data_IF_157134447755
#
_entry.id   IF_157134447755
#
_cell.length_a   1.000
_cell.length_b   1.000
_cell.length_c   1.000
_cell.angle_alpha   90.00
_cell.angle_beta   90.00
_cell.angle_gamma   90.00
#
_symmetry.space_group_name_H-M   'P 1'
#
loop_
_entity.id
_entity.type
_entity.pdbx_description
1 polymer ?
#
# COMPACT_ATOMS: atom_id res chain seq x y z
N UNK A 1 24.33 13.55 -37.80
CA UNK A 1 23.85 14.51 -36.72
C UNK A 1 23.09 12.56 -35.59
N UNK A 2 23.57 12.98 -34.79
CA UNK A 2 23.40 11.95 -33.83
C UNK A 2 22.23 12.30 -32.68
N UNK A 3 21.59 11.29 -32.25
CA UNK A 3 20.06 11.70 -31.01
C UNK A 3 20.91 11.52 -29.72
N UNK A 4 21.03 13.09 -29.48
CA UNK A 4 21.33 12.38 -27.59
C UNK A 4 19.85 11.71 -26.72
N UNK A 5 21.41 10.86 -25.96
CA UNK A 5 20.67 10.05 -25.02
C UNK A 5 19.17 10.71 -23.67
N UNK A 6 18.79 9.45 -23.09
CA UNK A 6 17.99 9.99 -22.25
C UNK A 6 18.78 10.77 -20.83
N UNK A 7 20.00 10.12 -20.69
CA UNK A 7 20.55 10.41 -19.48
C UNK A 7 21.62 11.85 -19.99
N UNK A 8 21.57 12.50 -21.12
CA UNK A 8 22.64 13.61 -21.93
C UNK A 8 21.41 14.64 -21.50
N UNK A 9 20.32 14.39 -21.28
CA UNK A 9 18.84 15.25 -21.37
C UNK A 9 18.76 15.55 -19.42
N UNK A 10 19.35 14.80 -18.51
CA UNK A 10 19.35 14.31 -17.29
C UNK A 10 19.96 15.68 -16.68
N UNK A 11 21.32 14.92 -17.09
CA UNK A 11 22.77 16.21 -16.77
C UNK A 11 22.66 17.52 -17.11
N UNK A 12 22.21 18.05 -18.40
CA UNK A 12 21.54 19.39 -18.53
C UNK A 12 20.81 20.29 -17.37
N UNK A 13 19.79 19.09 -17.04
CA UNK A 13 18.79 20.27 -16.16
C UNK A 13 19.31 20.03 -14.49
N UNK A 14 20.29 19.43 -13.93
CA UNK A 14 20.93 19.39 -13.16
C UNK A 14 22.03 20.82 -12.87
N UNK A 15 22.43 20.91 -14.03
CA UNK A 15 23.61 22.90 -14.45
C UNK A 15 22.65 24.03 -14.38
N UNK A 16 21.49 24.21 -13.52
CA UNK A 16 21.14 25.07 -13.98
C UNK A 16 20.25 25.44 -12.48
N UNK A 17 20.91 25.25 -11.00
CA UNK A 17 20.90 26.18 -10.01
C UNK A 17 22.13 27.51 -10.08
N UNK A 18 21.51 28.14 -10.01
CA UNK A 18 22.46 29.55 -9.75
C UNK A 18 22.29 29.61 -8.31
N UNK A 19 23.31 29.78 -7.49
CA UNK A 19 24.04 30.43 -6.28
C UNK A 19 24.62 31.51 -6.57
N UNK A 20 24.24 32.95 -6.04
CA UNK A 20 25.21 33.92 -6.32
C UNK A 20 26.42 33.95 -5.14
N UNK A 21 27.30 34.08 -5.19
CA UNK A 21 28.32 34.02 -3.87
C UNK A 21 28.09 35.80 -3.51
N UNK A 22 27.85 35.24 -1.98
CA UNK A 22 28.29 36.79 -1.10
C UNK A 22 29.65 36.16 -0.47
N UNK A 23 30.51 37.59 -0.41
CA UNK A 23 32.09 37.43 -0.13
C UNK A 23 32.11 37.17 1.84
N UNK A 24 33.22 36.56 2.19
CA UNK A 24 33.22 36.03 3.51
C UNK A 24 34.02 37.64 4.59
N UNK A 25 34.79 37.25 5.45
CA UNK A 25 35.69 36.67 5.89
C UNK A 25 35.85 35.76 7.45
N UNK A 26 36.80 35.15 7.04
CA UNK A 26 37.59 34.33 8.14
C UNK A 26 37.44 34.12 9.43
N UNK A 27 37.57 32.84 10.02
CA UNK A 27 38.62 32.20 11.12
C UNK A 27 37.64 31.47 11.92
N UNK A 28 38.81 30.29 12.07
CA UNK A 28 40.00 29.81 12.24
C UNK A 28 40.20 28.33 12.01
N UNK A 29 41.18 27.44 11.93
CA UNK A 29 42.00 26.02 12.20
C UNK A 29 43.03 26.30 13.13
N UNK A 30 43.56 24.55 13.52
CA UNK A 30 43.32 23.31 12.62
C UNK A 30 42.46 22.42 13.10
N UNK A 31 43.13 20.83 13.64
CA UNK A 31 44.32 19.92 12.87
C UNK A 31 43.76 18.47 12.20
N UNK A 32 45.12 18.56 11.81
CA UNK A 32 44.70 16.84 11.50
C UNK A 32 46.50 16.07 11.77
N UNK A 33 46.71 15.04 11.35
CA UNK A 33 46.43 13.06 11.64
C UNK A 33 47.52 12.68 12.44
N UNK A 34 47.69 11.43 12.87
CA UNK A 34 48.47 10.06 11.57
C UNK A 34 47.79 9.32 11.43
N UNK A 35 47.86 8.89 10.14
CA UNK A 35 48.52 7.31 9.87
C UNK A 35 48.00 5.97 10.64
N UNK A 36 47.24 5.28 10.19
CA UNK A 36 47.61 4.58 9.08
C UNK A 36 47.52 2.78 9.78
N UNK A 37 47.83 1.35 9.19
CA UNK A 37 48.17 0.94 7.71
C UNK A 37 47.19 0.05 6.82
N UNK A 38 47.23 -0.22 5.46
CA UNK A 38 46.40 -1.06 4.59
C UNK A 38 46.81 -2.56 5.12
N UNK A 39 45.55 -2.92 4.02
CA UNK A 39 46.28 -4.25 3.89
C UNK A 39 45.86 -5.91 3.77
N UNK A 40 44.88 -6.80 3.53
CA UNK A 40 45.57 -7.97 2.87
C UNK A 40 44.41 -8.44 1.57
N UNK A 41 45.01 -9.37 1.42
CA UNK A 41 44.50 -9.89 -0.34
C UNK A 41 43.75 -10.77 -0.12
N UNK A 42 42.51 -11.14 -1.02
CA UNK A 42 41.89 -12.21 -1.67
C UNK A 42 42.68 -13.78 -1.85
N UNK A 43 42.04 -14.91 -1.84
CA UNK A 43 41.18 -15.21 -2.79
C UNK A 43 39.96 -16.36 -3.12
N UNK A 44 39.37 -15.66 -3.97
CA UNK A 44 38.11 -16.46 -4.53
C UNK A 44 37.66 -18.11 -4.37
N UNK A 45 36.25 -18.44 -4.46
CA UNK A 45 35.55 -19.35 -5.00
C UNK A 45 34.54 -19.77 -5.62
N UNK A 46 34.40 -20.35 -6.95
CA UNK A 46 33.64 -20.86 -7.70
C UNK A 46 32.72 -20.30 -8.01
N UNK A 47 32.23 -19.28 -8.94
CA UNK A 47 31.04 -19.18 -9.47
C UNK A 47 30.57 -20.81 -10.39
N UNK A 48 28.97 -21.00 -10.21
CA UNK A 48 28.30 -21.52 -11.05
C UNK A 48 27.67 -20.73 -12.07
N UNK A 49 27.79 -21.10 -13.21
CA UNK A 49 27.23 -20.64 -14.22
C UNK A 49 25.52 -20.37 -14.60
N UNK A 50 25.01 -19.35 -15.00
CA UNK A 50 24.22 -18.96 -15.17
C UNK A 50 23.85 -19.72 -16.43
N UNK A 51 22.67 -20.28 -16.49
CA UNK A 51 21.45 -20.90 -17.62
C UNK A 51 20.86 -20.04 -17.87
N UNK A 52 20.66 -19.13 -19.57
CA UNK A 52 19.48 -18.74 -19.32
C UNK A 52 18.43 -19.40 -19.95
N UNK A 53 17.03 -19.72 -19.70
CA UNK A 53 16.00 -20.17 -19.92
C UNK A 53 14.51 -19.02 -19.96
N UNK A 54 14.32 -18.92 -21.34
CA UNK A 54 13.02 -17.37 -21.25
C UNK A 54 12.10 -18.44 -21.70
N UNK A 55 11.08 -18.59 -20.83
CA UNK A 55 9.37 -18.46 -21.35
C UNK A 55 9.09 -19.86 -21.78
N UNK A 56 8.06 -20.14 -21.41
CA UNK A 56 6.69 -19.67 -21.77
C UNK A 56 5.75 -18.56 -20.39
N UNK A 57 5.35 -17.68 -20.62
CA UNK A 57 4.44 -16.85 -19.55
C UNK A 57 2.68 -17.92 -19.94
N UNK A 58 2.53 -19.21 -18.72
CA UNK A 58 1.50 -19.49 -18.70
C UNK A 58 1.27 -18.76 -17.32
N UNK A 59 0.02 -17.78 -17.80
CA UNK A 59 -0.81 -17.08 -17.07
C UNK A 59 -1.60 -18.03 -15.89
N UNK A 60 -1.10 -18.42 -15.02
CA UNK A 60 -1.98 -19.09 -14.11
C UNK A 60 -3.46 -18.23 -13.92
N UNK A 61 -4.60 -19.12 -14.70
CA UNK A 61 -6.11 -19.00 -13.90
C UNK A 61 -6.01 -18.90 -12.52
N UNK A 62 -6.54 -18.05 -11.63
CA UNK A 62 -6.05 -18.41 -10.44
C UNK A 62 -6.72 -19.59 -9.78
N UNK A 63 -6.15 -20.37 -9.46
CA UNK A 63 -6.77 -21.42 -8.41
C UNK A 63 -7.46 -20.75 -7.35
N UNK A 64 -8.50 -21.62 -7.31
CA UNK A 64 -9.40 -21.38 -5.75
C UNK A 64 -8.49 -21.38 -4.70
N UNK A 65 -7.87 -20.72 -4.14
CA UNK A 65 -6.93 -20.87 -3.09
C UNK A 65 -5.73 -20.01 -2.99
N UNK A 66 -5.76 -19.12 -4.06
CA UNK A 66 -4.40 -18.38 -4.31
C UNK A 66 -4.49 -16.96 -3.27
N UNK A 67 -3.80 -16.23 -2.14
CA UNK A 67 -3.70 -15.63 -1.90
C UNK A 67 -2.35 -14.58 -1.96
N UNK A 68 -2.90 -13.07 -2.05
CA UNK A 68 -1.78 -12.48 -1.49
C UNK A 68 -1.79 -11.60 -0.37
N UNK A 69 -0.54 -11.32 0.54
CA UNK A 69 -0.70 -10.16 1.71
C UNK A 69 -1.13 -8.76 1.32
N UNK A 70 -1.90 -8.23 2.07
CA UNK A 70 -2.17 -6.82 1.96
C UNK A 70 -1.57 -5.94 3.38
N UNK A 71 -1.25 -5.04 3.37
CA UNK A 71 -1.01 -4.24 4.36
C UNK A 71 -2.08 -3.15 4.72
N UNK A 72 -2.44 -2.64 5.16
CA UNK A 72 -3.53 -1.83 5.78
C UNK A 72 -3.03 -1.04 6.68
N UNK A 73 -2.54 0.38 6.98
CA UNK A 73 -3.18 0.85 8.03
C UNK A 73 -3.50 1.79 8.40
N UNK A 74 -4.64 1.06 9.77
CA UNK A 74 -5.76 1.76 10.72
C UNK A 74 -5.47 2.25 11.63
N UNK A 75 -6.49 2.99 12.22
CA UNK A 75 -6.26 3.44 13.30
C UNK A 75 -7.12 2.55 14.84
N UNK A 76 -7.04 2.67 15.75
CA UNK A 76 -7.54 1.55 16.72
C UNK A 76 -9.16 1.44 16.46
N UNK A 77 -9.65 3.03 15.72
CA UNK A 77 -11.35 3.27 16.07
C UNK A 77 -11.30 2.60 14.49
N UNK A 78 -10.76 2.77 13.75
CA UNK A 78 -11.16 2.34 12.38
C UNK A 78 -11.11 0.73 12.34
N UNK A 79 -9.86 0.11 13.19
CA UNK A 79 -9.81 -1.37 13.49
C UNK A 79 -11.35 -1.97 14.05
N UNK A 80 -11.47 -1.06 14.82
CA UNK A 80 -12.93 -1.42 16.03
C UNK A 80 -13.77 -1.33 14.96
N UNK A 81 -14.52 -0.50 14.14
CA UNK A 81 -15.46 0.08 13.87
C UNK A 81 -15.53 -1.14 12.70
N UNK A 82 -14.56 -1.46 12.15
CA UNK A 82 -14.07 -2.41 10.83
C UNK A 82 -15.03 -3.77 11.92
N UNK A 83 -14.21 -4.15 12.95
CA UNK A 83 -14.72 -5.44 13.68
C UNK A 83 -16.40 -5.60 13.73
N UNK A 84 -16.70 -4.40 14.35
CA UNK A 84 -17.95 -4.29 14.78
C UNK A 84 -19.22 -4.59 13.43
N UNK A 85 -18.37 -3.92 11.81
CA UNK A 85 -19.19 -4.04 10.63
C UNK A 85 -19.58 -5.30 10.51
N UNK A 86 -18.44 -5.62 10.14
CA UNK A 86 -18.70 -7.36 10.28
C UNK A 86 -19.55 -8.05 11.30
N UNK A 87 -19.45 -7.93 12.30
CA UNK A 87 -20.27 -8.75 13.09
C UNK A 87 -22.51 -8.61 12.73
N UNK A 88 -22.01 -7.03 12.62
CA UNK A 88 -23.21 -6.62 12.35
C UNK A 88 -24.12 -7.21 11.12
N UNK A 89 -22.83 -7.10 9.94
CA UNK A 89 -23.02 -7.91 8.74
C UNK A 89 -23.34 -9.28 8.73
N UNK A 90 -22.64 -10.05 9.14
CA UNK A 90 -22.69 -11.47 9.40
C UNK A 90 -23.82 -11.80 10.45
N UNK A 91 -24.77 -10.85 11.30
CA UNK A 91 -26.12 -10.74 11.74
C UNK A 91 -27.04 -10.68 10.95
N UNK A 92 -27.33 -9.75 9.86
CA UNK A 92 -27.96 -8.82 8.98
C UNK A 92 -27.82 -10.07 8.09
N UNK A 93 -27.31 -11.33 8.04
CA UNK A 93 -27.43 -12.14 6.44
C UNK A 93 -26.24 -12.52 5.81
N UNK A 94 -24.94 -11.67 6.10
CA UNK A 94 -23.90 -11.88 5.33
C UNK A 94 -23.38 -12.91 4.91
N UNK A 95 -22.86 -13.38 4.25
CA UNK A 95 -22.30 -14.54 3.97
C UNK A 95 -20.59 -14.78 3.86
N UNK A 96 -19.77 -13.50 4.44
CA UNK A 96 -18.61 -13.39 4.87
C UNK A 96 -18.09 -14.28 6.52
N UNK A 97 -18.07 -15.31 6.15
CA UNK A 97 -17.46 -16.39 7.58
C UNK A 97 -16.62 -16.25 8.37
N UNK A 98 -15.35 -15.20 7.47
CA UNK A 98 -14.05 -14.99 7.89
C UNK A 98 -13.62 -13.32 8.05
N UNK A 99 -13.47 -12.33 8.78
CA UNK A 99 -13.15 -11.00 8.51
C UNK A 99 -12.11 -10.75 7.74
N UNK A 100 -11.35 -11.42 7.04
CA UNK A 100 -10.67 -11.27 5.85
C UNK A 100 -11.78 -11.29 4.58
N UNK A 101 -12.27 -12.14 4.41
CA UNK A 101 -13.13 -12.36 3.42
C UNK A 101 -14.19 -11.36 3.91
N UNK A 102 -14.48 -10.75 4.55
CA UNK A 102 -15.83 -9.20 4.93
C UNK A 102 -14.81 -8.39 4.06
N UNK A 103 -13.64 -7.88 4.39
CA UNK A 103 -12.60 -6.93 3.89
C UNK A 103 -12.19 -7.25 2.75
N UNK A 104 -12.04 -8.51 2.05
CA UNK A 104 -12.01 -8.83 0.41
C UNK A 104 -12.93 -8.44 -0.36
N UNK A 105 -14.60 -8.71 0.42
CA UNK A 105 -15.74 -8.30 -0.06
C UNK A 105 -15.94 -6.65 -0.20
N UNK A 106 -15.62 -5.70 0.73
CA UNK A 106 -15.32 -4.50 0.92
C UNK A 106 -14.83 -3.90 -0.32
N UNK A 107 -13.07 -4.48 -0.55
CA UNK A 107 -12.46 -4.49 -1.75
C UNK A 107 -12.93 -4.21 -3.07
N UNK A 108 -13.43 -5.54 -3.00
CA UNK A 108 -14.12 -5.79 -4.76
C UNK A 108 -15.26 -5.04 -4.40
N UNK A 109 -16.25 -4.38 -3.84
CA UNK A 109 -17.36 -3.44 -4.01
C UNK A 109 -16.96 -2.12 -3.99
N UNK A 110 -15.59 -2.02 -3.50
CA UNK A 110 -15.37 -0.68 -3.82
C UNK A 110 -14.06 -0.51 -5.40
N UNK A 111 -13.78 -1.32 -5.80
CA UNK A 111 -13.03 -1.94 -6.97
C UNK A 111 -14.79 -1.55 -8.09
N UNK A 112 -15.51 -2.14 -7.93
CA UNK A 112 -16.83 -2.28 -9.48
C UNK A 112 -17.21 -0.98 -9.08
N UNK A 113 -17.14 0.03 -8.37
CA UNK A 113 -17.35 1.36 -8.53
C UNK A 113 -16.95 2.20 -9.58
N UNK A 114 -17.46 3.32 -10.57
CA UNK A 114 -15.84 4.14 -11.48
C UNK A 114 -15.30 5.04 -10.60
N UNK A 115 -14.02 5.41 -11.03
CA UNK A 115 -13.68 6.78 -10.44
C UNK A 115 -14.09 7.66 -9.68
N UNK A 116 -15.51 8.35 -10.50
CA UNK A 116 -16.04 9.71 -10.36
C UNK A 116 -16.94 8.69 -9.16
N UNK A 117 -17.46 7.87 -8.84
CA UNK A 117 -18.29 7.21 -7.78
C UNK A 117 -17.58 7.26 -6.21
N UNK A 118 -15.88 7.08 -6.29
CA UNK A 118 -14.91 6.67 -5.47
C UNK A 118 -14.33 7.83 -5.22
N UNK A 119 -14.36 9.15 -6.19
CA UNK A 119 -14.07 10.28 -5.89
C UNK A 119 -15.62 11.02 -4.91
N UNK A 120 -16.65 10.89 -5.23
CA UNK A 120 -17.81 11.78 -4.14
C UNK A 120 -18.03 11.07 -3.45
N UNK A 121 -17.80 9.86 -3.26
CA UNK A 121 -17.53 9.13 -1.48
C UNK A 121 -16.89 10.17 -0.61
N UNK A 122 -15.70 10.39 -0.92
CA UNK A 122 -14.81 10.88 -0.10
C UNK A 122 -14.50 9.50 0.51
N UNK A 123 -12.81 9.79 1.58
CA UNK A 123 -12.60 9.37 2.10
C UNK A 123 -10.81 8.77 2.35
N UNK A 124 -10.47 9.13 1.19
CA UNK A 124 -8.75 9.68 1.13
C UNK A 124 -8.68 10.12 2.11
N UNK A 125 -7.77 9.75 3.46
CA UNK A 125 -7.30 10.38 4.41
C UNK A 125 -5.91 11.20 3.44
N UNK A 126 -5.65 11.95 4.16
CA UNK A 126 -4.33 13.15 4.08
C UNK A 126 -3.48 11.93 4.68
N UNK A 127 -2.31 12.34 4.60
CA UNK A 127 -1.29 11.74 5.40
C UNK A 127 -1.46 12.62 6.98
N UNK A 128 -1.73 12.11 7.85
CA UNK A 128 -2.06 11.89 9.15
C UNK A 128 -0.48 12.69 9.51
N UNK A 129 -0.64 13.70 10.07
CA UNK A 129 0.79 14.31 10.84
C UNK A 129 1.17 13.35 11.95
N UNK A 130 0.05 13.31 12.87
CA UNK A 130 -0.26 12.00 14.00
C UNK A 130 0.25 10.79 13.57
N UNK A 131 0.86 9.34 13.87
CA UNK A 131 0.50 8.18 13.57
C UNK A 131 0.34 7.44 14.48
N UNK A 132 -0.79 7.80 14.67
CA UNK A 132 -1.49 7.00 15.95
C UNK A 132 -2.22 5.64 15.69
N UNK A 133 -2.18 5.23 14.12
CA UNK A 133 -2.48 3.98 13.87
C UNK A 133 -1.47 2.96 13.63
N UNK A 134 -1.77 1.62 13.34
CA UNK A 134 -0.62 0.31 12.99
C UNK A 134 -1.70 -0.08 11.76
N UNK A 135 -0.52 -0.78 11.23
CA UNK A 135 -0.45 -1.48 10.18
C UNK A 135 -0.98 -2.76 10.18
N UNK A 136 -2.16 -3.56 9.85
CA UNK A 136 -2.84 -4.67 9.90
C UNK A 136 -2.29 -5.56 8.48
N UNK A 137 -1.99 -7.10 8.56
CA UNK A 137 -1.98 -7.19 7.45
C UNK A 137 -3.32 -8.93 7.20
N UNK A 138 -3.72 -8.64 6.04
CA UNK A 138 -4.43 -9.72 5.89
C UNK A 138 -4.29 -10.61 4.27
N UNK A 139 -4.65 -11.30 4.47
CA UNK A 139 -4.53 -12.62 3.14
C UNK A 139 -5.72 -12.28 2.29
N UNK A 140 -5.55 -11.47 1.40
CA UNK A 140 -6.76 -10.97 0.46
C UNK A 140 -6.33 -11.79 -0.94
N UNK A 141 -8.09 -12.73 -1.50
CA UNK A 141 -7.49 -13.30 -2.71
C UNK A 141 -6.83 -12.51 -3.93
N UNK A 142 -6.01 -13.34 -4.81
CA UNK A 142 -5.28 -12.46 -5.64
C UNK A 142 -6.10 -11.90 -6.63
N UNK A 143 -7.27 -12.43 -7.20
CA UNK A 143 -8.28 -11.84 -8.14
C UNK A 143 -9.00 -10.48 -7.53
N UNK A 144 -9.33 -10.51 -6.14
CA UNK A 144 -9.80 -9.35 -5.31
C UNK A 144 -8.61 -7.84 -5.48
N UNK A 145 -7.24 -8.53 -5.01
CA UNK A 145 -6.14 -7.51 -4.97
C UNK A 145 -5.81 -7.57 -6.82
N UNK A 146 -6.05 -8.34 -7.27
CA UNK A 146 -5.77 -7.52 -8.95
C UNK A 146 -6.98 -6.49 -9.16
N UNK A 147 -8.06 -6.83 -8.92
CA UNK A 147 -9.29 -5.66 -9.36
C UNK A 147 -9.00 -4.33 -8.18
N UNK A 148 -8.33 -4.46 -7.34
CA UNK A 148 -8.01 -3.51 -6.45
C UNK A 148 -6.59 -2.57 -6.90
N UNK A 149 -6.34 -3.06 -7.60
CA UNK A 149 -4.60 -2.53 -8.24
C UNK A 149 -5.32 -1.41 -9.55
N UNK A 150 -6.07 -2.51 -10.46
CA UNK A 150 -6.61 -2.17 -11.74
C UNK A 150 -7.80 -0.55 -11.17
N UNK A 151 -8.05 -1.01 -10.23
CA UNK A 151 -9.09 0.40 -9.96
C UNK A 151 -8.23 1.22 -8.98
N UNK A 152 -7.12 1.43 -8.64
CA UNK A 152 -6.25 2.45 -8.30
C UNK A 152 -5.72 3.46 -9.25
N UNK A 153 -5.01 2.36 -10.59
CA UNK A 153 -4.59 3.01 -12.11
C UNK A 153 -6.00 4.10 -12.41
N UNK A 154 -7.63 3.77 -12.21
CA UNK A 154 -8.18 4.25 -12.93
C UNK A 154 -8.53 5.41 -12.08
N UNK A 155 -8.38 5.73 -10.89
CA UNK A 155 -8.51 6.50 -9.81
C UNK A 155 -7.23 7.40 -9.90
N UNK A 156 -5.81 7.61 -10.66
CA UNK A 156 -4.98 7.97 -10.81
C UNK A 156 -4.92 8.64 -12.40
N UNK A 157 -5.64 7.98 -13.14
CA UNK A 157 -6.17 8.47 -14.41
C UNK A 157 -6.87 9.48 -13.93
N UNK A 158 -7.55 9.23 -13.10
CA UNK A 158 -8.64 10.87 -12.82
C UNK A 158 -8.51 11.41 -11.89
N UNK A 159 -6.97 11.38 -11.74
CA UNK A 159 -6.46 12.22 -10.89
C UNK A 159 -6.09 12.51 -9.09
N UNK A 160 -6.41 11.59 -8.79
CA UNK A 160 -6.43 10.70 -7.43
C UNK A 160 -5.77 9.87 -7.46
N UNK A 161 -4.88 9.84 -6.39
CA UNK A 161 -3.17 9.27 -5.83
C UNK A 161 -2.86 8.83 -4.87
N UNK A 162 -4.14 7.60 -4.12
CA UNK A 162 -3.64 6.80 -3.17
C UNK A 162 -2.79 6.23 -3.31
N UNK A 163 -2.33 5.93 -1.90
CA UNK A 163 -1.51 4.38 -1.61
C UNK A 163 -2.75 3.37 -1.22
N UNK A 164 -2.09 1.96 -1.74
CA UNK A 164 -2.89 0.56 -1.73
C UNK A 164 -3.78 0.68 -0.30
N UNK A 165 -2.83 0.88 0.57
CA UNK A 165 -3.34 1.44 2.23
C UNK A 165 -4.15 2.10 2.45
N UNK A 166 -4.51 3.32 1.82
CA UNK A 166 -5.35 4.36 2.32
C UNK A 166 -6.83 4.21 0.90
N UNK A 167 -6.36 3.63 -0.18
CA UNK A 167 -7.68 3.31 -0.81
C UNK A 167 -8.46 2.01 -0.06
N UNK A 168 -7.55 1.28 0.29
CA UNK A 168 -8.29 -0.30 1.13
C UNK A 168 -8.75 0.52 2.16
N UNK A 169 -8.55 1.57 3.04
CA UNK A 169 -9.17 1.95 4.43
C UNK A 169 -10.28 2.66 3.86
N UNK A 170 -10.29 4.08 2.96
CA UNK A 170 -11.14 4.48 2.05
C UNK A 170 -12.55 3.45 1.84
N UNK A 171 -12.49 1.96 1.41
CA UNK A 171 -12.99 0.78 1.27
C UNK A 171 -13.61 0.16 2.07
N UNK A 172 -12.72 0.23 3.81
CA UNK A 172 -13.49 -0.35 4.56
C UNK A 172 -14.16 0.56 5.41
N UNK A 173 -13.67 1.86 5.54
CA UNK A 173 -14.92 3.31 6.24
C UNK A 173 -16.21 2.86 5.47
N UNK A 174 -16.02 3.13 3.64
CA UNK A 174 -17.66 3.02 3.60
C UNK A 174 -18.10 1.49 3.72
N UNK A 175 -17.59 0.33 4.06
CA UNK A 175 -18.52 -0.77 4.24
C UNK A 175 -18.78 -0.25 5.72
N UNK A 176 -17.96 -0.34 6.83
CA UNK A 176 -18.48 0.08 8.02
C UNK A 176 -19.46 1.09 8.17
N UNK A 177 -19.64 2.10 7.11
CA UNK A 177 -20.86 3.17 7.12
C UNK A 177 -22.31 2.50 6.38
N UNK A 178 -22.03 1.70 5.81
CA UNK A 178 -23.45 0.82 4.88
C UNK A 178 -23.38 -0.42 6.18
N UNK A 179 -23.18 -1.30 6.90
CA UNK A 179 -22.73 -2.16 7.99
C UNK A 179 -24.03 -1.22 9.34
N UNK A 180 -23.19 -0.06 9.47
CA UNK A 180 -24.33 1.06 9.84
C UNK A 180 -25.32 1.31 10.13
N UNK A 181 -25.58 1.54 8.70
CA UNK A 181 -26.92 2.35 8.05
C UNK A 181 -27.72 0.90 8.21
N UNK A 182 -27.55 -0.37 7.48
CA UNK A 182 -28.42 -1.54 7.78
C UNK A 182 -28.89 -1.94 8.89
N UNK A 183 -27.87 -2.00 10.12
CA UNK A 183 -27.80 -2.41 11.44
C UNK A 183 -28.58 -0.71 12.24
N UNK A 184 -29.47 -0.17 11.32
CA UNK A 184 -30.42 0.71 12.16
C UNK A 184 -29.49 2.02 12.77
N UNK A 185 -28.40 2.67 12.65
CA UNK A 185 -27.69 3.87 12.64
C UNK A 185 -26.59 3.19 13.62
N UNK A 186 -26.61 1.88 14.29
CA UNK A 186 -25.69 1.66 15.56
C UNK A 186 -24.91 0.42 15.03
N UNK A 187 -23.61 0.49 15.72
CA UNK A 187 -22.71 -0.68 15.36
C UNK A 187 -22.84 -1.57 16.33
N UNK A 188 -22.21 -3.36 16.40
CA UNK A 188 -22.32 -3.96 18.14
C UNK A 188 -20.80 -3.94 18.60
N UNK A 189 -20.43 -3.39 20.05
CA UNK A 189 -19.23 -3.85 20.38
C UNK A 189 -18.53 -5.03 20.01
N UNK A 190 -17.63 -4.91 19.27
CA UNK A 190 -17.09 -6.19 19.24
C UNK A 190 -16.15 -6.79 20.06
N UNK A 191 -15.86 -7.90 20.61
CA UNK A 191 -15.18 -8.81 21.52
C UNK A 191 -13.59 -8.04 21.65
N UNK A 192 -13.12 -8.08 22.46
CA UNK A 192 -11.46 -7.94 22.24
C UNK A 192 -10.74 -8.96 21.07
N UNK A 193 -11.19 -9.84 20.83
CA UNK A 193 -10.78 -10.99 20.06
C UNK A 193 -11.79 -11.71 19.23
N UNK A 194 -11.72 -11.33 17.72
CA UNK A 194 -13.02 -12.58 17.01
C UNK A 194 -12.49 -13.39 17.06
N UNK A 195 -13.63 -14.35 17.03
CA UNK A 195 -13.74 -15.91 16.46
C UNK A 195 -13.05 -16.32 14.99
N UNK A 196 -12.36 -17.05 15.06
CA UNK A 196 -11.59 -17.17 13.47
C UNK A 196 -12.55 -17.46 12.38
N UNK A 197 -13.30 -17.74 12.55
CA UNK A 197 -14.86 -18.62 11.72
C UNK A 197 -16.01 -18.37 12.48
N UNK A 198 -16.88 -17.57 11.72
CA UNK A 198 -18.32 -17.35 12.25
C UNK A 198 -18.95 -18.61 11.69
N UNK A 199 -19.82 -19.30 12.79
CA UNK A 199 -21.20 -20.10 11.84
C UNK A 199 -22.72 -19.50 12.89
N UNK A 200 -23.65 -20.04 11.81
CA UNK A 200 -25.04 -19.59 12.05
C UNK A 200 -25.68 -21.12 12.01
#
# INVERSE_FOLDING_TARGET
>A
MARRSLRDRNAAALAHEFYEPVDAPAEEAPAEPPAEPVNEVTPARATPERRPTAAPKKRPQAAPGDTDRLGIYLTPDEFNGARAAYLADWTNGGEADTFARWIAAALDTHAARTPKQRATRGGLRGRSEERTGSTRSFNIPTVTMKRMRAAITADQQAGRWPSDSAWAAEAIGIAVDAARASNGGTLPTPPERLPNRLVR
#
